data_IF_120726911214
#
_entry.id   IF_120726911214
#
_cell.length_a   1.000
_cell.length_b   1.000
_cell.length_c   1.000
_cell.angle_alpha   90.00
_cell.angle_beta   90.00
_cell.angle_gamma   90.00
#
_symmetry.space_group_name_H-M   'P 1'
#
loop_
_entity.id
_entity.type
_entity.pdbx_description
1 polymer ?
#
# COMPACT_ATOMS: atom_id res chain seq x y z
N UNK A 1 -2.65 0.52 -8.75
CA UNK A 1 -3.66 -0.43 -9.28
C UNK A 1 -3.58 -1.81 -8.99
N UNK A 2 -2.52 -2.60 -9.00
CA UNK A 2 -1.48 -3.52 -9.18
C UNK A 2 -1.23 -3.90 -8.20
N UNK A 3 -0.90 -2.79 -7.16
CA UNK A 3 -0.05 -3.06 -5.70
C UNK A 3 -0.44 -3.60 -4.86
N UNK A 4 -1.88 -4.24 -4.34
CA UNK A 4 -2.49 -5.28 -3.45
C UNK A 4 -3.24 -6.70 -4.46
N UNK A 5 -2.29 -7.10 -5.72
CA UNK A 5 -2.56 -8.14 -6.81
C UNK A 5 -2.56 -9.46 -5.96
N UNK A 6 -1.47 -9.36 -5.27
CA UNK A 6 -0.82 -10.68 -4.09
C UNK A 6 -1.14 -10.82 -2.90
N UNK A 7 -2.39 -10.09 -2.23
CA UNK A 7 -3.15 -9.92 -1.02
C UNK A 7 -3.76 -11.14 -1.10
N UNK A 8 -3.51 -11.92 -0.21
CA UNK A 8 -4.19 -13.13 0.18
C UNK A 8 -5.79 -12.80 1.25
N UNK A 9 -6.48 -13.34 1.47
CA UNK A 9 -7.20 -13.51 3.01
C UNK A 9 -6.46 -12.83 3.87
N UNK A 10 -6.71 -12.06 5.50
CA UNK A 10 -5.64 -11.74 6.12
C UNK A 10 -4.05 -11.75 5.93
N UNK A 11 -3.83 -11.10 4.35
CA UNK A 11 -2.40 -11.38 4.67
C UNK A 11 -1.50 -9.95 5.09
N UNK A 12 -1.92 -9.06 5.97
CA UNK A 12 -1.64 -8.01 6.69
C UNK A 12 -1.31 -8.90 8.33
N UNK A 13 -2.58 -9.69 8.99
CA UNK A 13 -2.51 -10.48 10.19
C UNK A 13 -1.55 -11.81 10.07
N UNK A 14 -1.11 -12.45 8.98
CA UNK A 14 -0.75 -13.61 8.66
C UNK A 14 0.97 -13.06 7.82
N UNK A 15 1.78 -11.94 8.05
CA UNK A 15 2.53 -11.81 8.16
C UNK A 15 3.85 -12.77 8.99
N UNK A 16 3.12 -12.90 9.92
CA UNK A 16 4.12 -14.17 11.10
C UNK A 16 4.31 -15.30 10.50
N UNK A 17 3.26 -15.93 9.43
CA UNK A 17 3.69 -17.08 9.05
C UNK A 17 4.66 -16.54 8.06
N UNK A 18 5.41 -17.81 7.82
CA UNK A 18 6.34 -18.42 6.89
C UNK A 18 6.21 -18.73 5.29
N UNK A 19 5.10 -17.53 5.04
CA UNK A 19 4.30 -17.28 3.97
C UNK A 19 5.03 -15.90 2.56
N UNK A 20 4.94 -16.79 1.66
CA UNK A 20 5.16 -15.76 0.66
C UNK A 20 5.15 -13.88 0.66
N UNK A 21 5.62 -12.93 0.35
CA UNK A 21 5.38 -11.97 0.50
C UNK A 21 4.28 -11.19 -0.09
N UNK A 22 2.98 -10.74 0.21
CA UNK A 22 2.46 -9.88 -0.92
C UNK A 22 2.90 -9.09 -2.54
N UNK A 23 3.93 -8.22 -1.95
CA UNK A 23 4.86 -7.24 -2.83
C UNK A 23 5.21 -8.88 -3.93
N UNK A 24 5.51 -9.63 -3.31
CA UNK A 24 6.64 -11.03 -4.14
C UNK A 24 5.44 -11.89 -5.18
N UNK A 25 4.54 -12.16 -4.71
CA UNK A 25 3.46 -12.56 -5.09
C UNK A 25 2.75 -11.64 -6.05
N UNK A 26 2.66 -10.47 -6.13
CA UNK A 26 2.15 -9.38 -6.97
C UNK A 26 3.04 -9.04 -7.87
N UNK A 27 4.38 -9.40 -7.96
CA UNK A 27 5.48 -9.38 -8.84
C UNK A 27 5.73 -10.69 -9.82
N UNK A 28 5.34 -11.67 -9.12
CA UNK A 28 5.49 -12.75 -9.84
C UNK A 28 4.19 -13.21 -11.04
N UNK A 29 2.62 -12.41 -10.27
CA UNK A 29 1.34 -12.44 -11.20
C UNK A 29 1.97 -11.77 -12.71
N UNK A 30 2.16 -10.49 -12.06
CA UNK A 30 2.63 -8.98 -12.88
C UNK A 30 3.58 -10.32 -13.96
N UNK A 31 4.34 -10.59 -14.03
CA UNK A 31 5.02 -11.27 -14.94
C UNK A 31 4.77 -12.67 -15.58
N UNK A 32 4.17 -13.47 -14.53
CA UNK A 32 3.00 -14.95 -15.10
C UNK A 32 2.09 -14.92 -16.09
N UNK A 33 1.17 -14.12 -15.77
CA UNK A 33 0.08 -14.20 -16.28
C UNK A 33 -0.58 -13.50 -17.51
N UNK A 34 -1.73 -13.21 -17.69
CA UNK A 34 -2.19 -12.56 -18.68
C UNK A 34 -2.17 -11.17 -18.74
N UNK A 35 -1.65 -10.72 -17.09
CA UNK A 35 -1.15 -9.47 -17.39
C UNK A 35 -0.12 -8.71 -17.72
N UNK A 36 1.27 -9.91 -18.16
CA UNK A 36 2.13 -9.28 -18.53
C UNK A 36 2.05 -9.13 -20.52
N UNK A 37 0.75 -10.22 -20.71
CA UNK A 37 0.87 -9.76 -22.10
C UNK A 37 0.23 -8.20 -22.11
N UNK A 38 -1.03 -8.14 -21.63
CA UNK A 38 -1.61 -6.58 -21.03
C UNK A 38 -0.95 -5.12 -21.02
N UNK A 39 -0.10 -5.64 -20.12
CA UNK A 39 1.07 -4.24 -19.65
C UNK A 39 2.05 -4.64 -20.85
N UNK A 40 2.45 -5.39 -21.32
CA UNK A 40 3.17 -5.32 -22.77
C UNK A 40 2.72 -5.20 -24.50
N UNK A 41 1.76 -5.70 -24.57
CA UNK A 41 1.27 -5.79 -25.84
C UNK A 41 0.33 -4.40 -25.63
N UNK A 42 -0.72 -4.15 -24.86
CA UNK A 42 -1.91 -3.16 -24.86
C UNK A 42 -1.38 -1.32 -24.23
N UNK A 43 -0.18 -1.65 -23.40
CA UNK A 43 0.09 -0.44 -22.80
C UNK A 43 1.68 0.25 -23.25
N UNK A 44 2.57 -1.28 -23.91
CA UNK A 44 3.68 -0.82 -24.25
C UNK A 44 4.65 -0.67 -23.15
N UNK A 45 4.59 -1.28 -22.03
CA UNK A 45 5.32 -1.21 -20.48
C UNK A 45 6.18 -2.19 -20.28
N UNK A 46 7.17 -2.51 -20.23
CA UNK A 46 8.02 -3.33 -19.25
C UNK A 46 7.33 -4.02 -18.16
N UNK A 47 6.64 -5.49 -18.53
CA UNK A 47 5.80 -5.50 -17.13
C UNK A 47 6.99 -6.20 -16.31
N UNK A 48 7.93 -5.89 -15.99
CA UNK A 48 9.59 -6.06 -15.49
C UNK A 48 9.90 -4.96 -14.73
N UNK A 49 9.70 -3.95 -15.50
CA UNK A 49 9.50 -2.30 -14.57
C UNK A 49 8.37 -2.57 -13.89
N UNK A 50 7.12 -3.05 -14.05
CA UNK A 50 6.21 -2.53 -13.00
C UNK A 50 6.24 -3.64 -11.92
N UNK A 51 6.60 -4.63 -12.32
CA UNK A 51 7.26 -5.40 -10.90
C UNK A 51 7.90 -5.43 -10.24
N UNK A 52 8.76 -4.22 -10.63
CA UNK A 52 10.13 -3.88 -10.00
C UNK A 52 9.56 -2.35 -9.25
N UNK A 53 8.60 -1.99 -9.69
CA UNK A 53 8.07 -0.87 -8.56
C UNK A 53 7.30 -1.00 -7.28
N UNK A 54 6.28 -2.28 -7.57
CA UNK A 54 5.53 -2.70 -6.29
C UNK A 54 6.62 -3.44 -5.25
N UNK A 55 7.39 -4.14 -5.92
CA UNK A 55 9.23 -5.33 -5.03
C UNK A 55 9.75 -4.82 -4.90
N UNK A 56 10.08 -4.01 -4.29
CA UNK A 56 11.46 -3.10 -3.93
C UNK A 56 12.30 -3.96 -3.43
N UNK A 57 12.04 -5.41 -3.54
CA UNK A 57 13.25 -6.60 -3.43
C UNK A 57 14.13 -6.87 -4.46
N UNK A 58 13.20 -6.91 -5.65
CA UNK A 58 13.85 -6.67 -7.00
C UNK A 58 15.12 -5.39 -7.74
N UNK A 59 15.82 -6.24 -8.01
CA UNK A 59 17.20 -5.39 -8.77
C UNK A 59 16.85 -5.01 -10.55
N UNK A 60 16.09 -3.68 -9.99
CA UNK A 60 15.84 -3.54 -11.88
C UNK A 60 17.28 -2.31 -12.00
N UNK A 61 18.33 -2.50 -13.25
CA UNK A 61 19.47 -1.73 -13.79
C UNK A 61 18.89 -1.22 -14.83
N UNK A 62 17.43 -0.97 -14.91
CA UNK A 62 16.83 -0.16 -16.32
C UNK A 62 16.68 1.57 -16.12
N UNK A 63 15.96 2.27 -15.13
CA UNK A 63 15.69 3.36 -15.06
C UNK A 63 15.36 4.23 -13.52
N UNK A 64 16.01 5.19 -13.47
CA UNK A 64 16.11 6.32 -12.29
C UNK A 64 14.93 6.29 -11.89
N UNK A 65 13.73 6.32 -12.92
CA UNK A 65 12.10 6.53 -12.45
C UNK A 65 11.62 5.63 -11.68
N UNK A 66 12.08 4.43 -11.42
CA UNK A 66 11.79 2.81 -10.83
C UNK A 66 12.06 4.18 -9.01
N UNK A 67 13.13 4.41 -8.69
CA UNK A 67 13.02 4.90 -7.59
C UNK A 67 12.09 6.01 -7.52
N UNK A 68 11.98 7.02 -8.04
CA UNK A 68 11.13 7.86 -8.13
C UNK A 68 9.38 7.16 -7.98
N UNK A 69 8.90 6.30 -8.47
CA UNK A 69 7.69 5.65 -8.20
C UNK A 69 8.06 4.74 -7.00
N UNK A 70 8.76 3.94 -6.54
CA UNK A 70 9.01 3.53 -5.33
C UNK A 70 8.56 4.41 -4.45
N UNK A 71 9.42 5.82 -4.36
CA UNK A 71 9.54 6.19 -3.53
C UNK A 71 7.74 7.41 -3.29
N UNK A 72 7.02 7.23 -4.55
CA UNK A 72 5.69 7.53 -4.47
C UNK A 72 4.81 6.43 -3.56
N UNK A 73 5.14 5.49 -4.06
CA UNK A 73 4.36 4.45 -3.36
C UNK A 73 4.73 3.98 -1.93
N UNK A 74 5.86 4.71 -1.16
CA UNK A 74 6.10 4.68 -0.11
C UNK A 74 6.09 5.70 0.56
N UNK A 75 5.60 5.74 1.79
CA UNK A 75 5.59 7.21 2.43
C UNK A 75 4.59 7.39 3.02
N UNK A 76 4.18 8.78 3.88
CA UNK A 76 3.14 8.62 4.63
C UNK A 76 2.79 9.46 3.61
N UNK A 77 2.64 9.98 2.60
CA UNK A 77 1.70 10.38 1.54
C UNK A 77 1.20 9.60 0.55
N UNK A 78 1.77 8.10 0.83
CA UNK A 78 1.32 7.13 -0.87
C UNK A 78 0.01 6.98 -1.32
N UNK A 79 -0.21 6.96 -1.97
CA UNK A 79 -1.97 6.82 -2.56
C UNK A 79 -2.34 5.60 -2.19
N UNK A 80 -2.17 4.87 -1.84
CA UNK A 80 -2.79 4.13 -0.93
C UNK A 80 -3.20 4.26 0.57
N UNK A 81 -2.15 4.60 1.32
CA UNK A 81 -2.56 5.17 2.50
C UNK A 81 -4.13 6.47 2.47
N UNK A 82 -3.50 7.11 1.35
CA UNK A 82 -4.24 8.16 1.34
C UNK A 82 -6.32 7.37 0.77
N UNK A 83 -6.08 6.30 -0.05
CA UNK A 83 -7.48 5.62 -0.15
C UNK A 83 -7.85 5.19 0.66
N UNK A 84 -7.37 4.13 1.42
CA UNK A 84 -7.71 3.00 2.72
C UNK A 84 -8.32 3.62 3.98
N UNK A 85 -7.48 4.84 4.50
CA UNK A 85 -7.87 5.78 5.67
C UNK A 85 -9.56 6.61 5.30
N UNK A 86 -9.19 7.33 3.80
CA UNK A 86 -10.73 7.44 3.89
C UNK A 86 -11.71 6.82 3.58
N UNK A 87 -11.34 5.56 2.83
CA UNK A 87 -12.23 4.09 2.67
C UNK A 87 -12.71 3.67 4.24
N UNK A 88 -11.77 3.41 4.73
CA UNK A 88 -12.07 2.46 6.21
C UNK A 88 -13.12 3.76 7.64
N UNK A 89 -12.50 4.65 7.31
CA UNK A 89 -13.10 5.61 7.93
C UNK A 89 -14.63 6.18 7.73
N UNK A 90 -14.88 6.15 6.42
CA UNK A 90 -16.33 6.01 6.02
C UNK A 90 -17.37 4.75 6.25
N UNK A 91 -16.27 3.52 6.26
CA UNK A 91 -17.48 2.06 6.30
C UNK A 91 -18.05 1.77 7.36
N UNK A 92 -16.16 2.33 8.37
CA UNK A 92 -16.41 2.42 9.59
C UNK A 92 -16.99 3.42 10.21
N UNK A 93 -17.37 4.63 10.37
CA UNK A 93 -18.26 5.56 11.03
C UNK A 93 -17.50 6.23 11.99
N UNK A 94 -16.30 6.59 11.37
CA UNK A 94 -15.50 7.17 12.11
C UNK A 94 -15.15 9.02 11.72
N UNK A 95 -15.34 9.58 12.14
CA UNK A 95 -15.67 10.89 11.78
C UNK A 95 -14.41 11.63 11.17
N UNK A 96 -13.48 11.49 12.26
CA UNK A 96 -12.41 11.98 12.50
C UNK A 96 -10.90 11.61 11.32
N UNK A 97 -11.62 10.12 10.56
CA UNK A 97 -10.04 9.53 9.92
C UNK A 97 -10.57 10.82 8.44
N UNK A 98 -11.39 11.54 8.07
CA UNK A 98 -11.62 12.06 6.65
C UNK A 98 -10.60 12.71 6.32
N UNK A 99 -10.09 13.33 5.18
CA UNK A 99 -8.73 13.60 4.92
C UNK A 99 -8.99 14.56 3.69
N UNK A 100 -8.39 15.68 3.59
CA UNK A 100 -8.61 16.45 2.24
C UNK A 100 -7.81 15.85 1.34
N UNK A 101 -7.87 14.49 0.60
CA UNK A 101 -6.95 14.08 -0.68
C UNK A 101 -6.27 14.87 -1.46
N UNK A 102 -7.47 15.60 -2.03
CA UNK A 102 -7.06 16.67 -3.05
C UNK A 102 -6.21 17.79 -2.81
N UNK A 103 -6.16 18.77 -1.75
CA UNK A 103 -5.23 19.26 -1.10
C UNK A 103 -4.16 18.93 -0.81
N UNK A 104 -4.13 17.41 -0.52
CA UNK A 104 -2.65 16.63 0.09
C UNK A 104 -1.99 16.52 -1.35
N UNK A 105 -2.66 16.13 -2.32
CA UNK A 105 -2.10 15.55 -3.83
C UNK A 105 -1.92 17.21 -4.49
N UNK A 106 -2.61 17.94 -4.25
CA UNK A 106 -1.63 19.37 -4.86
C UNK A 106 -0.27 19.91 -3.68
N UNK A 107 -0.33 19.61 -2.72
CA UNK A 107 0.88 19.94 -2.16
C UNK A 107 2.07 19.38 -2.16
N UNK A 108 1.89 17.80 -2.72
CA UNK A 108 3.14 17.18 -3.51
C UNK A 108 3.81 17.89 -4.61
N UNK A 109 5.33 17.56 -4.58
CA UNK A 109 6.04 18.65 -5.21
C UNK A 109 6.94 17.50 -5.37
N UNK A 110 7.57 17.25 -6.85
CA UNK A 110 9.08 16.20 -6.85
C UNK A 110 10.20 17.26 -6.11
N UNK A 111 10.96 16.28 -5.61
CA UNK A 111 12.30 16.55 -5.19
C UNK A 111 13.31 15.75 -5.29
N UNK A 112 14.58 16.40 -5.68
CA UNK A 112 15.75 15.88 -6.26
C UNK A 112 16.64 14.80 -5.45
N UNK A 113 16.38 14.75 -4.57
CA UNK A 113 17.21 13.44 -3.51
C UNK A 113 15.84 12.85 -2.77
N UNK A 114 15.02 12.82 -2.93
CA UNK A 114 14.05 11.47 -2.29
C UNK A 114 13.03 11.52 -3.04
N UNK A 115 12.75 11.76 -4.31
CA UNK A 115 11.50 11.97 -5.35
C UNK A 115 10.64 12.68 -5.09
N UNK A 116 10.20 13.29 -3.85
CA UNK A 116 9.05 13.93 -3.59
C UNK A 116 9.32 14.11 -2.08
N UNK A 117 8.86 15.38 -2.07
CA UNK A 117 8.48 16.67 -1.27
C UNK A 117 6.89 17.38 -1.02
N UNK A 118 7.20 17.44 0.32
CA UNK A 118 5.85 18.51 0.65
C UNK A 118 6.38 19.66 0.55
N UNK A 119 5.01 20.99 -0.04
CA UNK A 119 5.26 22.54 0.39
C UNK A 119 5.17 22.55 1.89
N UNK A 120 5.55 23.71 2.02
CA UNK A 120 5.32 24.40 3.47
C UNK A 120 3.64 24.66 3.76
N UNK A 121 2.82 24.88 2.87
CA UNK A 121 1.62 24.72 2.84
C UNK A 121 0.65 23.02 3.42
N UNK A 122 1.40 22.54 2.80
CA UNK A 122 0.61 20.97 2.83
C UNK A 122 1.15 20.55 4.01
N UNK A 123 1.69 21.25 5.30
CA UNK A 123 2.38 20.45 6.49
C UNK A 123 0.88 20.11 7.21
N UNK A 124 0.11 21.07 7.34
CA UNK A 124 -1.07 20.39 8.05
C UNK A 124 -1.84 19.45 7.77
N UNK A 125 -1.97 19.32 6.34
CA UNK A 125 -2.56 18.56 5.84
C UNK A 125 -1.67 17.00 6.42
N UNK A 126 -0.64 16.77 6.43
CA UNK A 126 0.50 15.79 6.58
C UNK A 126 -0.10 15.60 8.32
N UNK A 127 0.08 16.16 8.66
CA UNK A 127 -0.41 16.59 10.56
C UNK A 127 -1.29 16.04 10.82
N UNK A 128 -2.54 16.01 9.70
CA UNK A 128 -4.38 15.77 9.80
C UNK A 128 -4.33 14.19 9.31
N UNK A 129 -2.95 13.91 8.31
CA UNK A 129 -3.39 12.45 8.29
C UNK A 129 -2.53 11.31 8.95
N UNK A 130 -1.58 12.36 9.79
CA UNK A 130 -0.82 11.13 11.07
C UNK A 130 -1.83 10.72 12.14
N UNK A 131 -2.58 12.33 12.26
CA UNK A 131 -3.97 12.23 13.45
C UNK A 131 -5.05 11.39 12.87
N UNK A 132 -5.48 11.00 12.09
CA UNK A 132 -6.44 10.31 11.30
C UNK A 132 -5.84 8.86 11.58
N UNK A 133 -4.43 8.29 10.70
CA UNK A 133 -4.39 6.88 10.93
C UNK A 133 -4.19 6.66 12.69
N UNK A 134 -3.62 7.76 13.81
CA UNK A 134 -3.46 7.22 15.25
C UNK A 134 -4.83 7.27 15.31
N UNK A 135 -5.89 7.72 15.01
CA UNK A 135 -7.80 7.48 15.42
C UNK A 135 -8.14 6.43 14.86
N UNK A 136 -7.66 5.77 13.80
CA UNK A 136 -8.14 4.58 12.82
C UNK A 136 -7.66 3.76 13.38
N UNK A 137 -5.91 3.40 13.82
CA UNK A 137 -5.43 2.56 14.79
C UNK A 137 -6.44 1.83 15.98
N UNK A 138 -6.46 3.43 16.55
CA UNK A 138 -6.92 3.19 18.23
C UNK A 138 -8.20 2.48 18.20
N UNK A 139 -9.18 3.10 17.18
CA UNK A 139 -10.58 3.07 17.13
C UNK A 139 -10.89 1.60 16.25
N UNK A 140 -10.48 1.20 15.26
CA UNK A 140 -10.62 0.44 14.24
C UNK A 140 -9.57 -0.86 14.14
N UNK A 141 -8.82 -0.37 13.69
CA UNK A 141 -7.64 -1.39 13.24
C UNK A 141 -7.01 -2.12 14.67
N UNK A 142 -7.00 -1.76 15.87
CA UNK A 142 -6.65 -2.14 17.32
C UNK A 142 -7.96 -2.44 18.04
N UNK A 143 -9.13 -2.10 17.83
CA UNK A 143 -10.21 -2.42 18.27
C UNK A 143 -10.44 -4.32 18.96
N UNK A 144 -10.46 -4.77 20.11
CA UNK A 144 -10.43 -5.68 20.65
C UNK A 144 -10.93 -6.60 19.97
N UNK A 145 -12.18 -6.75 19.56
CA UNK A 145 -13.04 -7.64 19.09
C UNK A 145 -12.45 -8.23 17.70
N UNK A 146 -11.79 -7.10 16.93
CA UNK A 146 -11.10 -7.27 15.42
C UNK A 146 -9.50 -8.07 15.62
N UNK A 147 -9.25 -7.91 16.70
CA UNK A 147 -7.81 -8.65 17.68
C UNK A 147 -8.22 -10.26 17.28
N UNK A 148 -9.17 -10.26 18.74
CA UNK A 148 -9.72 -11.34 18.89
C UNK A 148 -9.87 -12.22 17.49
N UNK A 149 -11.11 -11.81 16.64
CA UNK A 149 -11.50 -12.69 15.55
C UNK A 149 -9.84 -12.56 14.36
N UNK A 150 -9.18 -12.23 14.79
CA UNK A 150 -8.20 -12.23 13.75
C UNK A 150 -7.41 -13.29 14.23
N UNK A 151 -7.64 -13.54 15.45
CA UNK A 151 -6.55 -14.71 16.29
C UNK A 151 -6.70 -15.85 15.87
N UNK A 152 -8.29 -16.30 16.30
CA UNK A 152 -8.91 -17.32 15.93
C UNK A 152 -9.01 -17.77 14.94
N UNK A 153 -8.94 -16.94 13.66
CA UNK A 153 -8.83 -17.22 12.21
C UNK A 153 -6.88 -17.95 12.23
N UNK A 154 -6.00 -16.84 12.67
CA UNK A 154 -4.99 -17.31 12.37
C UNK A 154 -4.67 -18.59 12.93
N UNK A 155 -5.16 -19.05 14.43
CA UNK A 155 -5.46 -20.03 14.87
C UNK A 155 -5.67 -20.93 14.38
N UNK A 156 -6.70 -20.70 14.00
CA UNK A 156 -7.41 -22.13 12.66
C UNK A 156 -6.89 -22.34 11.49
N UNK A 157 -6.09 -21.57 10.75
CA UNK A 157 -4.96 -21.56 9.27
C UNK A 157 -4.19 -22.46 9.93
N UNK A 158 -3.38 -22.15 11.13
CA UNK A 158 -1.94 -22.60 11.62
C UNK A 158 -2.66 -24.43 11.57
N UNK A 159 -3.75 -24.88 12.13
CA UNK A 159 -4.18 -26.29 12.86
C UNK A 159 -4.77 -26.31 11.43
N UNK A 160 -5.07 -25.87 10.26
CA UNK A 160 -5.12 -26.76 9.26
C UNK A 160 -3.93 -26.69 8.59
N UNK A 161 -2.83 -26.25 8.78
CA UNK A 161 -1.82 -26.69 8.16
C UNK A 161 -0.74 -27.94 8.40
N UNK A 162 -0.91 -27.81 9.52
CA UNK A 162 -0.36 -29.01 10.87
C UNK A 162 -0.81 -30.76 10.53
#
# INVERSE_FOLDING_TARGET
MLHDLGHYPYAHSLKELDVESHESLTSKRICEDDFCLIIKEDLGVDPHLVAAIIDSNLEYRGSEDVVFFRNLLSGVLDPDKLDYLNRDAYFCGVPYGIQDVDFVLNEIVPYSSTGLAITWKGLSAVESILFSKYLMYRTVYWHKAVRIATAMIKKAILMGLS
#
